data_IF_740647401236
#
_entry.id   IF_740647401236
#
_cell.length_a   1.000
_cell.length_b   1.000
_cell.length_c   1.000
_cell.angle_alpha   90.00
_cell.angle_beta   90.00
_cell.angle_gamma   90.00
#
_symmetry.space_group_name_H-M   'P 1'
#
loop_
_entity.id
_entity.type
_entity.pdbx_description
1 polymer ?
#
# COMPACT_ATOMS: atom_id res chain seq x y z
N UNK A 1 76.51 -56.58 33.15
CA UNK A 1 77.15 -56.72 31.71
C UNK A 1 76.00 -55.92 30.47
N UNK A 2 76.42 -54.97 29.97
CA UNK A 2 75.25 -55.12 28.73
C UNK A 2 75.90 -55.63 28.04
N UNK A 3 74.41 -56.51 27.87
CA UNK A 3 74.74 -57.51 25.85
C UNK A 3 74.64 -56.65 24.57
N UNK A 4 75.80 -56.22 24.23
CA UNK A 4 75.46 -55.38 22.81
C UNK A 4 75.06 -56.10 21.56
N UNK A 5 74.21 -55.44 21.55
CA UNK A 5 73.75 -56.68 20.13
C UNK A 5 74.50 -56.70 18.84
N UNK A 6 75.10 -57.83 18.52
CA UNK A 6 76.21 -57.65 17.14
C UNK A 6 75.70 -57.28 16.32
N UNK A 7 74.33 -56.95 15.90
CA UNK A 7 73.63 -56.10 14.51
C UNK A 7 73.94 -54.56 14.75
N UNK A 8 74.41 -53.94 15.47
CA UNK A 8 74.65 -52.54 16.26
C UNK A 8 75.78 -52.09 16.23
N UNK A 9 77.03 -52.89 15.95
CA UNK A 9 78.54 -52.55 16.16
C UNK A 9 78.97 -52.26 14.78
N UNK A 10 79.49 -51.20 14.90
CA UNK A 10 80.34 -50.70 13.42
C UNK A 10 81.42 -51.55 12.91
N UNK A 11 80.98 -51.71 11.23
CA UNK A 11 82.10 -52.59 11.13
C UNK A 11 83.64 -51.97 10.50
N UNK A 12 84.40 -52.61 10.52
CA UNK A 12 85.58 -51.89 10.14
C UNK A 12 85.73 -52.40 8.95
N UNK A 13 86.09 -51.46 8.16
CA UNK A 13 86.33 -51.46 6.49
C UNK A 13 87.53 -52.06 6.09
N UNK A 14 88.09 -52.13 5.36
CA UNK A 14 89.54 -53.00 4.43
C UNK A 14 90.30 -51.56 4.47
N UNK A 15 89.73 -50.36 4.75
CA UNK A 15 90.82 -49.29 5.06
C UNK A 15 90.62 -48.76 6.29
N UNK A 16 90.40 -49.44 7.23
CA UNK A 16 90.70 -49.58 8.57
C UNK A 16 89.70 -48.47 9.39
N UNK A 17 89.02 -47.88 8.70
CA UNK A 17 87.76 -47.30 8.87
C UNK A 17 86.56 -47.82 9.73
N UNK A 18 85.79 -47.58 10.89
CA UNK A 18 84.30 -47.98 11.47
C UNK A 18 83.75 -47.12 10.93
N UNK A 19 82.40 -47.98 10.26
CA UNK A 19 81.33 -47.66 9.25
C UNK A 19 80.40 -48.26 10.68
N UNK A 20 79.47 -47.35 10.29
CA UNK A 20 78.48 -47.51 10.76
C UNK A 20 77.23 -48.66 10.91
N UNK A 21 76.78 -49.43 11.86
CA UNK A 21 76.00 -50.81 11.37
C UNK A 21 74.81 -50.78 10.63
N UNK A 22 74.51 -51.23 9.42
CA UNK A 22 73.78 -50.90 8.44
C UNK A 22 72.10 -50.88 8.99
N UNK A 23 72.24 -51.26 10.35
CA UNK A 23 70.68 -50.96 10.77
C UNK A 23 70.80 -49.66 11.49
N UNK A 24 71.81 -49.19 12.28
CA UNK A 24 71.45 -47.95 12.40
C UNK A 24 71.44 -46.86 11.53
N UNK A 25 72.40 -46.86 10.30
CA UNK A 25 72.35 -46.28 9.18
C UNK A 25 70.98 -45.88 8.50
N UNK A 26 70.15 -47.25 8.55
CA UNK A 26 68.49 -46.86 7.67
C UNK A 26 67.65 -46.60 8.96
N UNK A 27 68.06 -46.72 10.58
CA UNK A 27 66.86 -46.06 11.25
C UNK A 27 67.08 -44.60 11.64
N UNK A 28 68.75 -44.48 11.41
CA UNK A 28 68.61 -42.46 11.54
C UNK A 28 68.33 -42.17 10.14
N UNK A 29 68.29 -42.59 9.06
CA UNK A 29 68.03 -42.33 7.94
C UNK A 29 66.16 -41.97 8.05
N UNK A 30 65.66 -43.09 8.38
CA UNK A 30 63.98 -42.71 8.97
C UNK A 30 63.85 -41.61 9.73
N UNK A 31 64.68 -41.38 10.74
CA UNK A 31 64.63 -40.61 11.88
C UNK A 31 64.54 -38.87 11.11
N UNK A 32 65.54 -38.61 9.78
CA UNK A 32 65.82 -37.84 9.81
C UNK A 32 64.68 -37.41 8.41
N UNK A 33 63.92 -38.32 8.02
CA UNK A 33 63.10 -38.58 7.21
C UNK A 33 61.89 -37.88 8.13
N UNK A 34 61.71 -38.22 9.11
CA UNK A 34 60.13 -38.34 9.72
C UNK A 34 60.68 -36.61 10.67
N UNK A 35 61.92 -36.64 10.99
CA UNK A 35 62.23 -35.15 11.19
C UNK A 35 61.97 -34.01 10.11
N UNK A 36 62.27 -33.49 9.03
CA UNK A 36 62.00 -33.55 7.81
C UNK A 36 60.76 -33.33 7.48
N UNK A 37 59.59 -34.04 7.68
CA UNK A 37 58.40 -33.91 7.80
C UNK A 37 57.74 -33.36 8.48
N UNK A 38 57.70 -33.24 10.12
CA UNK A 38 57.69 -33.00 11.15
C UNK A 38 57.91 -31.04 11.10
N UNK A 39 58.84 -30.89 10.60
CA UNK A 39 59.56 -29.26 9.95
C UNK A 39 58.41 -28.73 9.55
N UNK A 40 58.37 -29.40 8.29
CA UNK A 40 57.39 -28.93 7.13
C UNK A 40 56.21 -28.94 7.94
N UNK A 41 55.73 -29.73 8.38
CA UNK A 41 53.89 -30.06 8.79
C UNK A 41 53.92 -28.61 9.62
N UNK A 42 54.91 -28.14 11.03
CA UNK A 42 55.07 -26.93 11.82
C UNK A 42 55.08 -25.79 10.98
N UNK A 43 55.82 -25.82 10.20
CA UNK A 43 56.06 -25.01 9.29
C UNK A 43 54.88 -24.25 8.69
N UNK A 44 53.75 -25.40 7.95
CA UNK A 44 52.98 -25.49 7.25
C UNK A 44 51.79 -24.61 8.46
N UNK A 45 51.40 -25.51 9.02
CA UNK A 45 50.62 -25.05 10.27
C UNK A 45 50.97 -23.38 10.84
N UNK A 46 51.96 -23.32 11.01
CA UNK A 46 52.38 -21.84 11.33
C UNK A 46 52.16 -20.63 10.11
N UNK A 47 52.19 -21.22 8.79
CA UNK A 47 51.33 -20.41 7.84
C UNK A 47 50.03 -20.22 7.91
N UNK A 48 49.28 -21.32 7.84
CA UNK A 48 47.78 -21.16 8.42
C UNK A 48 47.29 -20.71 9.18
N UNK A 49 47.58 -20.48 11.03
CA UNK A 49 47.40 -19.74 11.99
C UNK A 49 47.95 -18.27 11.01
N UNK A 50 49.12 -18.44 10.49
CA UNK A 50 49.19 -16.20 10.39
C UNK A 50 48.08 -16.08 8.86
N UNK A 51 47.88 -16.55 8.53
CA UNK A 51 46.63 -16.29 6.97
C UNK A 51 45.36 -16.29 7.77
N UNK A 52 44.73 -17.20 8.67
CA UNK A 52 43.76 -16.98 9.57
C UNK A 52 43.69 -15.67 10.26
N UNK A 53 44.60 -15.39 11.27
CA UNK A 53 44.79 -14.07 11.86
C UNK A 53 44.73 -13.22 10.74
N UNK A 54 45.44 -13.02 9.57
CA UNK A 54 45.19 -12.14 8.74
C UNK A 54 43.46 -11.64 8.22
N UNK A 55 42.95 -13.03 7.76
CA UNK A 55 41.44 -12.84 7.48
C UNK A 55 40.83 -12.59 8.91
N UNK A 56 40.74 -12.82 10.01
CA UNK A 56 39.94 -12.21 11.31
C UNK A 56 40.42 -10.69 11.68
N UNK A 57 41.81 -10.18 11.13
CA UNK A 57 41.76 -9.03 10.94
C UNK A 57 41.27 -8.57 10.01
N UNK A 58 41.37 -8.33 9.03
CA UNK A 58 40.90 -8.20 7.82
C UNK A 58 38.84 -7.89 8.10
N UNK A 59 38.13 -8.92 8.99
CA UNK A 59 36.84 -9.41 8.94
C UNK A 59 36.40 -8.41 10.03
N UNK A 60 37.92 -8.23 11.28
CA UNK A 60 37.33 -6.81 11.88
C UNK A 60 37.15 -6.03 11.82
N UNK A 61 38.40 -5.24 10.50
CA UNK A 61 38.31 -3.91 9.83
C UNK A 61 36.83 -3.91 9.31
N UNK A 62 36.67 -4.66 8.51
CA UNK A 62 35.05 -4.86 7.19
C UNK A 62 34.20 -4.54 8.53
N UNK A 63 34.19 -4.85 9.07
CA UNK A 63 33.08 -5.19 10.26
C UNK A 63 33.11 -3.62 11.38
N UNK A 64 34.25 -2.95 11.43
CA UNK A 64 34.21 -1.47 12.20
C UNK A 64 34.14 -0.65 10.86
N UNK A 65 34.46 -0.84 9.70
CA UNK A 65 34.19 0.25 8.87
C UNK A 65 32.58 -0.02 8.03
N UNK A 66 31.55 -0.91 8.12
CA UNK A 66 30.42 -1.14 7.81
C UNK A 66 29.40 -0.55 8.85
N UNK A 67 29.70 -1.11 10.08
CA UNK A 67 29.04 -0.68 11.00
C UNK A 67 28.31 0.97 11.31
N UNK A 68 29.17 1.17 11.41
CA UNK A 68 28.55 3.09 11.31
C UNK A 68 27.72 3.61 10.04
N UNK A 69 27.55 3.32 8.48
CA UNK A 69 26.96 3.59 7.80
C UNK A 69 25.32 2.71 7.59
N UNK A 70 25.80 1.18 8.10
CA UNK A 70 24.27 0.25 8.55
C UNK A 70 23.50 0.73 9.85
N UNK A 71 24.26 1.18 10.49
CA UNK A 71 23.45 1.78 12.23
C UNK A 71 22.44 3.15 11.26
N UNK A 72 23.29 4.17 10.96
CA UNK A 72 22.73 5.54 10.65
C UNK A 72 21.73 4.96 9.76
N UNK A 73 21.86 4.23 8.97
CA UNK A 73 20.65 3.65 7.53
C UNK A 73 19.40 3.13 8.04
N UNK A 74 20.06 2.44 9.50
CA UNK A 74 18.70 1.55 9.72
C UNK A 74 18.29 2.35 11.28
N UNK A 75 18.72 3.55 11.93
CA UNK A 75 18.06 4.58 12.75
C UNK A 75 17.85 5.68 12.18
N UNK A 76 17.70 5.98 10.50
CA UNK A 76 17.25 6.95 9.57
C UNK A 76 15.39 6.24 8.94
N UNK A 77 15.80 4.74 9.04
CA UNK A 77 14.67 4.32 8.70
C UNK A 77 13.58 4.12 9.77
N UNK A 78 14.07 3.78 10.88
CA UNK A 78 13.39 3.88 12.24
C UNK A 78 12.72 5.26 12.82
N UNK A 79 13.33 6.33 12.35
CA UNK A 79 12.83 7.49 12.52
C UNK A 79 11.93 7.85 11.89
N UNK A 80 11.67 7.59 10.49
CA UNK A 80 10.78 7.77 9.49
C UNK A 80 9.56 6.91 9.53
N UNK A 81 9.49 5.44 10.14
CA UNK A 81 8.68 5.07 10.43
C UNK A 81 7.82 5.59 12.14
N UNK A 82 8.80 5.76 12.89
CA UNK A 82 8.19 6.61 13.94
C UNK A 82 6.99 7.85 13.72
N UNK A 83 7.58 8.52 13.09
CA UNK A 83 7.08 10.11 11.86
C UNK A 83 6.00 9.59 11.27
N UNK A 84 6.10 8.48 10.56
CA UNK A 84 4.88 8.27 9.65
C UNK A 84 3.56 7.40 10.84
N UNK A 85 4.04 6.81 11.58
CA UNK A 85 3.12 5.90 12.79
C UNK A 85 2.54 7.51 13.43
N UNK A 86 3.04 8.15 14.00
CA UNK A 86 2.83 9.61 14.42
C UNK A 86 1.28 10.42 13.36
N UNK A 87 1.93 10.62 12.01
CA UNK A 87 0.85 10.73 11.10
C UNK A 87 -0.52 10.41 10.95
N UNK A 88 0.28 8.76 11.23
CA UNK A 88 -1.43 7.84 10.92
C UNK A 88 -2.16 8.14 12.10
N UNK A 89 -1.42 8.26 13.27
CA UNK A 89 -2.55 8.49 14.46
C UNK A 89 -2.91 10.18 14.20
N UNK A 90 -2.94 10.87 14.34
CA UNK A 90 -3.10 12.07 13.48
C UNK A 90 -4.30 12.22 12.67
N UNK A 91 -4.50 11.40 10.82
CA UNK A 91 -4.83 11.18 9.92
C UNK A 91 -6.49 10.46 10.91
N UNK A 92 -6.15 9.38 11.44
CA UNK A 92 -7.14 8.72 12.16
C UNK A 92 -8.32 9.51 13.14
N UNK A 93 -7.28 10.52 14.39
CA UNK A 93 -8.30 11.19 14.73
C UNK A 93 -9.44 12.08 14.12
N UNK A 94 -8.44 13.03 12.99
CA UNK A 94 -9.46 13.65 11.99
C UNK A 94 -10.38 12.60 11.22
N UNK A 95 -10.32 11.55 10.99
CA UNK A 95 -11.57 10.34 10.23
C UNK A 95 -12.20 10.16 11.24
N UNK A 96 -11.90 9.86 12.57
CA UNK A 96 -13.07 9.47 13.20
C UNK A 96 -14.09 10.78 13.65
N UNK A 97 -13.05 11.83 13.74
CA UNK A 97 -14.22 13.56 14.19
C UNK A 97 -14.82 13.30 12.65
N UNK A 98 -14.59 13.75 11.67
CA UNK A 98 -14.78 13.65 10.16
C UNK A 98 -16.29 12.91 10.34
N UNK A 99 -16.50 11.11 10.63
CA UNK A 99 -17.10 10.38 10.85
C UNK A 99 -18.06 10.78 11.62
N UNK A 100 -18.36 11.65 12.63
CA UNK A 100 -18.86 11.63 13.86
C UNK A 100 -19.63 12.91 13.20
N UNK A 101 -19.24 14.34 12.38
CA UNK A 101 -19.98 14.78 11.99
C UNK A 101 -20.49 14.40 10.51
N UNK A 102 -20.07 13.74 10.14
CA UNK A 102 -21.34 13.18 8.75
C UNK A 102 -22.38 11.98 9.28
N UNK A 103 -21.96 11.40 10.29
CA UNK A 103 -23.36 10.80 11.28
C UNK A 103 -24.31 11.55 11.88
N UNK A 104 -23.74 12.95 12.63
CA UNK A 104 -24.86 13.61 12.79
C UNK A 104 -25.83 14.76 11.78
N UNK A 105 -24.97 14.87 10.39
CA UNK A 105 -25.62 15.67 9.43
C UNK A 105 -26.46 14.09 8.98
N UNK A 106 -26.05 13.14 8.47
CA UNK A 106 -26.86 12.23 8.25
C UNK A 106 -28.58 11.91 9.32
N UNK A 107 -27.97 12.15 10.11
CA UNK A 107 -29.21 12.08 11.39
C UNK A 107 -30.38 13.11 11.05
N UNK A 108 -29.92 14.32 10.88
CA UNK A 108 -30.43 15.67 10.99
C UNK A 108 -31.85 15.63 9.42
N UNK A 109 -30.65 15.02 8.34
CA UNK A 109 -31.22 14.76 7.16
C UNK A 109 -32.68 13.84 7.32
N UNK A 110 -32.15 12.76 8.17
CA UNK A 110 -33.58 11.85 8.13
C UNK A 110 -34.46 11.81 8.63
N UNK A 111 -34.50 12.81 9.92
CA UNK A 111 -35.37 13.24 10.68
C UNK A 111 -36.50 14.24 9.86
N UNK A 112 -35.08 15.27 8.86
CA UNK A 112 -36.18 16.40 8.18
C UNK A 112 -37.27 15.63 7.25
N UNK A 113 -36.22 14.36 6.50
CA UNK A 113 -36.92 13.65 5.70
C UNK A 113 -38.21 12.92 6.18
N UNK A 114 -38.28 12.65 7.62
CA UNK A 114 -39.70 11.76 8.13
C UNK A 114 -40.49 13.09 8.20
N UNK A 115 -40.28 14.50 8.66
CA UNK A 115 -41.31 15.64 9.26
C UNK A 115 -41.95 16.06 7.49
N UNK A 116 -41.18 15.93 7.15
CA UNK A 116 -41.58 16.21 5.31
C UNK A 116 -42.90 15.07 5.24
N UNK A 117 -41.88 13.94 4.93
CA UNK A 117 -43.13 12.81 4.71
C UNK A 117 -44.61 12.59 5.37
N UNK A 118 -44.70 13.26 7.08
CA UNK A 118 -45.84 13.45 7.75
C UNK A 118 -46.83 14.26 7.30
N UNK A 119 -45.46 15.47 6.58
CA UNK A 119 -46.71 17.17 6.24
C UNK A 119 -47.24 16.39 4.76
N UNK A 120 -46.66 15.88 4.23
CA UNK A 120 -47.36 14.90 3.06
C UNK A 120 -48.70 14.36 3.21
N UNK A 121 -48.36 13.36 4.23
CA UNK A 121 -49.68 12.24 4.57
C UNK A 121 -50.30 13.24 5.23
N UNK A 122 -50.29 14.11 5.93
CA UNK A 122 -51.33 14.76 6.81
C UNK A 122 -51.96 15.92 5.90
N UNK A 123 -51.52 16.93 4.67
CA UNK A 123 -51.86 17.20 3.85
C UNK A 123 -52.75 16.64 2.78
N UNK A 124 -52.57 15.26 2.81
CA UNK A 124 -53.40 14.30 1.63
C UNK A 124 -54.59 13.92 2.38
N UNK A 125 -54.21 13.62 3.63
CA UNK A 125 -54.95 13.27 4.76
C UNK A 125 -56.39 14.33 4.89
N UNK A 126 -56.06 15.67 4.58
CA UNK A 126 -56.76 16.82 4.49
C UNK A 126 -57.70 17.18 3.33
N UNK A 127 -56.99 17.07 2.07
CA UNK A 127 -57.44 17.21 0.97
C UNK A 127 -58.62 15.80 0.75
N UNK A 128 -58.34 14.91 1.65
CA UNK A 128 -59.58 13.78 1.31
C UNK A 128 -60.52 14.07 2.15
N UNK A 129 -60.75 14.34 3.63
CA UNK A 129 -61.57 14.95 4.54
C UNK A 129 -62.51 15.94 3.72
N UNK A 130 -61.34 16.80 3.40
CA UNK A 130 -62.14 18.43 2.64
C UNK A 130 -63.30 17.88 1.91
N UNK A 131 -62.46 17.38 0.43
CA UNK A 131 -63.50 16.41 -0.84
C UNK A 131 -64.85 15.77 0.10
N UNK A 132 -64.21 14.81 0.92
CA UNK A 132 -65.33 13.94 1.03
C UNK A 132 -66.36 14.71 1.77
N UNK A 133 -66.01 15.51 2.70
CA UNK A 133 -67.18 16.66 3.35
C UNK A 133 -67.92 17.69 2.32
N UNK A 134 -66.95 17.77 1.61
CA UNK A 134 -68.05 18.55 0.21
C UNK A 134 -68.51 17.81 -0.63
N UNK A 135 -68.78 16.19 -1.19
CA UNK A 135 -69.34 15.83 -1.58
C UNK A 135 -70.14 14.87 -0.43
N UNK A 136 -70.45 15.02 0.75
CA UNK A 136 -71.29 14.49 1.58
C UNK A 136 -71.83 15.83 1.78
N UNK A 137 -71.83 17.16 1.52
CA UNK A 137 -72.85 17.99 1.91
C UNK A 137 -73.62 18.22 0.71
N UNK A 138 -72.68 18.07 -0.74
CA UNK A 138 -73.80 18.01 -1.98
C UNK A 138 -74.70 16.83 -2.56
N UNK A 139 -74.44 15.93 -1.94
CA UNK A 139 -75.40 14.55 -1.43
C UNK A 139 -76.45 15.22 -0.73
N UNK A 140 -76.51 15.55 0.70
CA UNK A 140 -77.45 16.13 1.01
C UNK A 140 -78.45 17.20 0.86
N UNK A 141 -77.58 18.44 0.04
CA UNK A 141 -78.49 19.00 -0.82
C UNK A 141 -79.18 19.16 -1.79
N UNK A 142 -78.45 17.48 -2.57
CA UNK A 142 -79.26 16.91 -2.97
C UNK A 142 -80.96 16.57 -2.50
N UNK A 143 -80.53 15.31 -1.53
CA UNK A 143 -81.51 14.77 -0.92
C UNK A 143 -83.27 15.88 -0.39
N UNK A 144 -82.25 16.59 -0.12
CA UNK A 144 -82.84 18.13 0.38
C UNK A 144 -84.05 18.62 -0.85
N UNK A 145 -83.40 18.59 -2.03
CA UNK A 145 -84.02 19.00 -3.11
C UNK A 145 -84.93 18.01 -3.99
N UNK A 146 -84.78 16.93 -3.62
CA UNK A 146 -85.40 15.69 -4.19
C UNK A 146 -86.63 15.68 -3.07
N UNK A 147 -86.58 15.64 -1.73
CA UNK A 147 -87.43 15.50 -0.76
C UNK A 147 -88.31 17.12 -1.15
N UNK A 148 -88.38 17.88 -0.97
CA UNK A 148 -88.83 19.76 -1.69
C UNK A 148 -89.65 18.87 -3.53
N UNK A 149 -89.54 17.90 -3.97
CA UNK A 149 -89.84 17.81 -5.21
C UNK A 149 -90.54 16.86 -5.56
N UNK A 150 -91.56 16.57 -4.51
CA UNK A 150 -92.06 14.51 -4.46
C UNK A 150 -92.30 14.39 -5.62
N UNK A 151 -93.18 15.02 -5.75
CA UNK A 151 -94.06 15.09 -7.60
C UNK A 151 -93.45 14.87 -8.90
N UNK A 152 -91.65 14.88 -8.79
CA UNK A 152 -91.20 14.62 -9.75
C UNK A 152 -89.92 13.55 -9.56
N UNK A 153 -90.83 12.11 -8.85
CA UNK A 153 -90.56 10.94 -9.07
C UNK A 153 -90.58 10.34 -10.46
N UNK A 154 -89.74 9.65 -11.05
CA UNK A 154 -89.95 9.76 -12.85
C UNK A 154 -90.09 10.74 -13.48
N UNK A 155 -89.30 10.86 -14.14
CA UNK A 155 -88.97 10.90 -15.93
C UNK A 155 -87.42 10.32 -16.21
N UNK A 156 -87.34 9.24 -16.89
CA UNK A 156 -86.50 8.69 -17.84
C UNK A 156 -85.92 9.35 -18.35
N UNK A 157 -84.64 9.85 -18.79
CA UNK A 157 -83.83 10.35 -20.06
C UNK A 157 -82.73 8.87 -20.72
N UNK A 158 -83.90 8.29 -21.34
CA UNK A 158 -83.08 7.24 -22.25
C UNK A 158 -82.34 7.89 -23.22
N UNK A 159 -80.93 7.56 -23.16
CA UNK A 159 -80.07 7.33 -24.49
C UNK A 159 -80.87 7.46 -25.86
N UNK A 160 -80.62 8.36 -26.56
CA UNK A 160 -80.61 8.40 -27.93
C UNK A 160 -79.34 8.80 -28.32
N UNK A 161 -78.93 7.82 -29.49
CA UNK A 161 -77.92 8.10 -30.79
C UNK A 161 -77.36 9.58 -31.03
N UNK A 162 -75.91 8.62 -31.19
CA UNK A 162 -75.24 10.12 -32.63
C UNK A 162 -76.19 10.51 -33.68
N UNK A 163 -75.72 11.28 -34.44
CA UNK A 163 -74.86 10.79 -35.73
C UNK A 163 -73.75 11.72 -35.73
N UNK A 164 -72.84 11.42 -36.71
CA UNK A 164 -71.23 11.55 -37.53
C UNK A 164 -71.42 13.23 -37.67
N UNK A 165 -70.82 13.68 -37.97
CA UNK A 165 -70.07 14.68 -39.25
C UNK A 165 -68.46 14.77 -39.23
N UNK A 166 -67.86 15.00 -40.38
CA UNK A 166 -66.25 15.18 -40.27
C UNK A 166 -65.57 16.04 -40.78
N UNK A 167 -64.41 15.96 -39.68
CA UNK A 167 -63.35 16.49 -40.42
C UNK A 167 -61.70 16.28 -40.02
N UNK A 168 -60.95 16.10 -41.58
CA UNK A 168 -59.45 16.06 -41.90
C UNK A 168 -59.08 16.36 -40.73
N UNK A 169 -57.45 16.36 -40.07
CA UNK A 169 -56.87 15.70 -40.95
C UNK A 169 -56.00 14.91 -41.03
N UNK A 170 -55.13 13.96 -40.98
CA UNK A 170 -53.86 12.83 -40.64
C UNK A 170 -53.17 12.86 -41.88
N UNK A 171 -51.97 13.44 -41.61
CA UNK A 171 -50.61 12.93 -42.25
C UNK A 171 -49.14 12.97 -41.62
N UNK A 172 -48.02 12.36 -41.39
CA UNK A 172 -47.89 10.78 -42.47
C UNK A 172 -46.83 10.18 -41.66
N UNK A 173 -46.46 8.87 -42.25
CA UNK A 173 -45.06 8.28 -42.23
C UNK A 173 -44.61 7.19 -41.13
N UNK A 174 -44.28 6.28 -41.14
CA UNK A 174 -44.26 5.15 -41.89
C UNK A 174 -43.60 3.49 -41.96
N UNK A 175 -43.36 2.73 -42.93
CA UNK A 175 -43.21 1.64 -42.70
C UNK A 175 -42.03 0.94 -41.22
N UNK A 176 -42.40 -0.32 -40.70
CA UNK A 176 -42.62 -1.48 -41.20
C UNK A 176 -41.82 -2.55 -41.33
N UNK A 177 -41.69 -3.80 -40.79
CA UNK A 177 -40.73 -4.94 -40.61
C UNK A 177 -39.33 -5.38 -40.29
N UNK A 178 -39.82 -6.00 -39.34
CA UNK A 178 -38.90 -7.95 -38.86
C UNK A 178 -37.16 -7.30 -39.01
N UNK A 179 -37.07 -8.02 -38.31
CA UNK A 179 -35.59 -9.65 -38.91
C UNK A 179 -34.36 -9.69 -38.50
N UNK A 180 -34.10 -10.23 -37.31
CA UNK A 180 -32.94 -11.45 -37.49
C UNK A 180 -31.01 -10.82 -37.58
N UNK A 181 -30.12 -10.80 -36.00
CA UNK A 181 -29.02 -11.43 -36.10
C UNK A 181 -27.35 -11.09 -36.79
N UNK A 182 -27.08 -11.37 -35.66
CA UNK A 182 -25.95 -11.59 -35.26
C UNK A 182 -24.34 -10.14 -34.99
N UNK A 183 -23.46 -10.12 -34.13
CA UNK A 183 -22.11 -10.31 -33.75
C UNK A 183 -21.50 -9.16 -33.44
N UNK A 184 -20.33 -8.98 -32.59
CA UNK A 184 -19.66 -7.97 -32.40
C UNK A 184 -19.50 -7.66 -30.14
N UNK A 185 -19.69 -8.73 -29.94
CA UNK A 185 -18.01 -8.26 -29.24
C UNK A 185 -17.69 -6.93 -28.01
N UNK A 186 -16.85 -7.36 -27.14
CA UNK A 186 -16.21 -6.52 -25.79
C UNK A 186 -17.34 -5.73 -24.67
N UNK A 187 -17.60 -6.36 -23.75
CA UNK A 187 -16.93 -7.13 -23.01
C UNK A 187 -16.06 -6.73 -21.99
N UNK A 188 -16.46 -6.77 -20.60
CA UNK A 188 -15.32 -6.70 -19.37
C UNK A 188 -16.06 -6.73 -18.33
N UNK A 189 -15.39 -8.02 -16.99
CA UNK A 189 -16.37 -7.75 -15.69
C UNK A 189 -14.29 -7.83 -15.04
N UNK A 190 -14.98 -7.07 -14.01
CA UNK A 190 -13.79 -6.85 -13.16
C UNK A 190 -13.68 -8.34 -12.40
N UNK A 191 -12.32 -9.62 -12.45
CA UNK A 191 -12.29 -9.57 -11.09
C UNK A 191 -10.74 -9.93 -10.95
N UNK A 192 -10.72 -9.54 -9.52
CA UNK A 192 -9.75 -9.10 -9.02
C UNK A 192 -8.59 -10.46 -8.69
N UNK A 193 -7.51 -10.48 -8.88
CA UNK A 193 -6.34 -11.80 -8.29
C UNK A 193 -4.92 -10.89 -8.11
N UNK A 194 -4.40 -11.81 -7.51
CA UNK A 194 -2.94 -10.90 -7.32
C UNK A 194 -1.76 -11.15 -8.06
N UNK A 195 -0.97 -11.09 -8.00
CA UNK A 195 0.47 -11.39 -8.95
C UNK A 195 1.43 -9.77 -8.61
N UNK A 196 2.81 -10.77 -8.19
CA UNK A 196 4.19 -9.80 -8.15
C UNK A 196 4.46 -9.79 -9.70
N UNK A 197 5.31 -8.58 -10.04
CA UNK A 197 6.24 -8.82 -11.23
C UNK A 197 7.57 -7.89 -11.13
N UNK A 198 8.98 -8.37 -11.01
CA UNK A 198 9.74 -7.43 -10.83
C UNK A 198 10.42 -7.22 -12.00
N UNK A 199 10.65 -6.08 -12.88
CA UNK A 199 11.58 -5.97 -13.75
C UNK A 199 12.93 -4.65 -13.10
N UNK A 200 13.90 -4.46 -14.67
CA UNK A 200 14.51 -3.19 -13.77
C UNK A 200 14.85 -2.72 -15.28
N UNK A 201 14.94 -1.41 -15.42
CA UNK A 201 16.03 -0.59 -16.30
C UNK A 201 16.24 0.67 -16.24
N UNK A 202 17.42 1.29 -15.86
CA UNK A 202 18.17 2.64 -16.29
C UNK A 202 19.45 2.28 -17.06
N UNK A 203 19.99 3.18 -17.63
CA UNK A 203 20.52 4.22 -16.95
C UNK A 203 20.08 5.83 -18.18
N UNK A 204 21.07 6.61 -18.62
CA UNK A 204 22.38 6.96 -18.54
C UNK A 204 22.49 8.56 -19.33
N UNK A 205 23.20 9.79 -18.32
CA UNK A 205 24.20 10.36 -18.80
C UNK A 205 23.46 11.51 -19.79
N UNK A 206 24.19 12.78 -20.34
CA UNK A 206 24.66 13.68 -18.90
C UNK A 206 24.71 15.13 -19.70
N UNK A 207 24.99 16.68 -19.26
CA UNK A 207 25.67 16.86 -18.44
C UNK A 207 26.78 18.23 -18.15
N UNK A 208 27.25 18.34 -17.09
CA UNK A 208 28.06 19.78 -17.06
C UNK A 208 27.18 20.80 -16.85
N UNK A 209 27.69 22.30 -16.27
CA UNK A 209 28.48 21.73 -15.38
C UNK A 209 29.19 22.68 -15.21
N UNK A 210 29.07 23.99 -14.05
CA UNK A 210 30.39 25.03 -13.38
C UNK A 210 29.39 25.40 -11.82
N UNK A 211 30.11 25.65 -10.55
CA UNK A 211 31.49 25.85 -10.26
C UNK A 211 31.84 27.41 -9.70
N UNK A 212 32.29 27.12 -8.65
CA UNK A 212 32.88 28.28 -7.79
C UNK A 212 31.70 28.95 -6.75
N UNK A 213 31.51 29.05 -5.24
CA UNK A 213 32.79 28.75 -4.50
C UNK A 213 32.42 29.82 -3.28
N UNK A 214 33.12 29.03 -2.04
CA UNK A 214 33.60 30.18 -1.56
C UNK A 214 32.95 30.98 -0.31
N UNK A 215 32.85 30.12 0.84
CA UNK A 215 32.83 30.43 2.53
C UNK A 215 32.66 31.37 2.99
N UNK A 216 31.51 31.48 3.83
CA UNK A 216 32.22 31.71 5.88
C UNK A 216 30.97 33.13 6.13
N UNK A 217 30.29 33.46 7.52
CA UNK A 217 30.26 34.44 8.35
C UNK A 217 29.60 36.22 8.14
N UNK A 218 29.03 36.03 8.58
CA UNK A 218 28.50 37.73 8.95
C UNK A 218 26.84 37.87 9.72
N UNK A 219 27.24 38.35 10.64
CA UNK A 219 26.90 39.13 12.43
C UNK A 219 25.18 39.45 11.29
N UNK A 220 24.01 39.33 12.13
CA UNK A 220 23.11 40.76 12.33
C UNK A 220 21.63 39.86 11.51
N UNK A 221 20.48 40.01 11.93
CA UNK A 221 20.08 40.72 13.13
C UNK A 221 19.35 41.87 13.60
N UNK A 222 18.07 41.61 12.16
CA UNK A 222 16.92 42.70 12.34
C UNK A 222 15.60 42.63 12.43
N UNK A 223 15.61 42.32 14.21
CA UNK A 223 14.00 42.28 14.82
C UNK A 223 13.70 44.01 14.76
N UNK A 224 12.37 44.39 14.63
CA UNK A 224 12.01 45.61 14.87
C UNK A 224 11.49 46.56 13.32
N UNK A 225 9.84 46.08 13.46
CA UNK A 225 9.28 46.63 12.62
C UNK A 225 8.75 47.95 13.23
N UNK A 226 9.53 49.19 13.37
CA UNK A 226 9.51 50.32 14.52
C UNK A 226 8.56 51.27 13.52
N UNK A 227 7.46 51.29 13.34
CA UNK A 227 6.39 52.48 13.14
C UNK A 227 6.95 53.63 14.01
N UNK A 228 8.11 54.80 13.01
CA UNK A 228 8.03 55.95 13.57
C UNK A 228 7.73 57.00 12.72
N UNK A 229 6.46 58.07 13.33
CA UNK A 229 5.67 58.99 12.26
C UNK A 229 5.65 60.16 12.90
N UNK A 230 6.58 60.47 12.01
CA UNK A 230 6.97 62.55 12.02
C UNK A 230 8.05 62.76 11.07
N UNK A 231 7.82 63.77 10.43
CA UNK A 231 8.05 63.90 9.31
C UNK A 231 7.70 64.81 7.73
N UNK A 232 6.64 65.77 8.47
CA UNK A 232 6.90 67.20 7.94
C UNK A 232 6.60 67.14 5.96
N UNK A 233 6.25 68.08 5.59
CA UNK A 233 5.59 69.15 4.73
C UNK A 233 4.37 69.61 4.71
#
# INVERSE_FOLDING_TARGET
MMASDPKLKAEIGPDGLAREAPVIAYTEKIIEEEQLQLRKYIEENYSKIRDVEREFGNLTFEMKLTAGPKKAALEHLRKKIEACTEKIHAAKLKEDEARKAYEAASKVVKDEEAVKQRLCEDLNSLVQESSNTQYARLEELKRRLEALNPNRSSTSVQQVHEPETKSVVASSQAANEKQESNNGEHGQKPATAEGESKAKKKPQIQGKGKGHGIMNKGRGGWTGSGFDVDGRN
#
